data_IF_675351268718
#
_entry.id   IF_675351268718
#
_cell.length_a   1.000
_cell.length_b   1.000
_cell.length_c   1.000
_cell.angle_alpha   90.00
_cell.angle_beta   90.00
_cell.angle_gamma   90.00
#
_symmetry.space_group_name_H-M   'P 1'
#
loop_
_entity.id
_entity.type
_entity.pdbx_description
1 polymer ?
#
# COMPACT_ATOMS: atom_id res chain seq x y z
N UNK A 1 5.85 20.64 -9.63
CA UNK A 1 5.50 20.03 -9.19
C UNK A 1 5.50 19.74 -7.66
N UNK A 2 4.53 20.38 -6.75
CA UNK A 2 4.75 20.11 -5.12
C UNK A 2 3.57 19.40 -4.62
N UNK A 3 3.46 18.87 -4.19
CA UNK A 3 2.68 18.05 -2.79
C UNK A 3 2.35 19.32 -1.98
N UNK A 4 0.78 19.01 -2.20
CA UNK A 4 -0.07 19.98 -1.69
C UNK A 4 -1.16 19.81 -0.41
N UNK A 5 -0.91 17.67 -0.17
CA UNK A 5 -2.46 17.66 0.81
C UNK A 5 -2.21 16.28 1.00
N UNK A 6 -2.01 15.74 1.83
CA UNK A 6 -2.26 14.40 2.22
C UNK A 6 -3.92 14.47 3.29
N UNK A 7 -4.87 13.58 2.65
CA UNK A 7 -5.61 12.82 3.56
C UNK A 7 -5.87 11.43 3.26
N UNK A 8 -6.33 11.18 4.71
CA UNK A 8 -6.54 9.34 4.77
C UNK A 8 -8.76 9.28 4.69
N UNK A 9 -8.31 8.54 4.25
CA UNK A 9 -9.77 7.78 4.64
C UNK A 9 -10.20 6.36 4.83
N UNK A 10 -10.51 6.27 6.05
CA UNK A 10 -10.85 4.54 6.65
C UNK A 10 -11.99 4.16 5.88
N UNK A 11 -12.03 3.10 5.48
CA UNK A 11 -12.61 2.25 4.65
C UNK A 11 -13.32 1.25 5.07
N UNK A 12 -14.52 0.52 5.59
CA UNK A 12 -15.10 -0.51 5.80
C UNK A 12 -14.01 -2.12 4.85
N UNK A 13 -14.00 -2.68 5.44
CA UNK A 13 -14.27 -3.25 7.21
C UNK A 13 -13.24 -3.23 8.08
N UNK A 14 -11.85 -2.40 7.41
CA UNK A 14 -10.47 -2.12 8.00
C UNK A 14 -9.50 -1.85 7.41
N UNK A 15 -9.80 -0.93 6.53
CA UNK A 15 -8.70 -0.52 5.05
C UNK A 15 -8.91 0.95 5.81
N UNK A 16 -7.53 1.69 5.04
CA UNK A 16 -7.29 3.17 5.25
C UNK A 16 -6.45 3.64 3.72
N UNK A 17 -7.01 4.64 2.98
CA UNK A 17 -6.67 5.07 1.57
C UNK A 17 -5.87 6.05 1.72
N UNK A 18 -4.74 6.61 1.50
CA UNK A 18 -3.89 8.18 1.22
C UNK A 18 -4.31 8.19 0.58
N UNK A 19 -4.67 9.66 0.39
CA UNK A 19 -4.43 10.20 -1.35
C UNK A 19 -3.76 11.48 -1.06
N UNK A 20 -2.49 11.22 -2.04
CA UNK A 20 -1.83 12.57 -1.97
C UNK A 20 -1.96 13.30 -3.11
N UNK A 21 -2.13 14.66 -2.71
CA UNK A 21 -2.54 16.20 -3.91
C UNK A 21 -1.43 16.49 -4.58
N UNK A 22 -0.87 17.11 -5.64
CA UNK A 22 0.13 18.26 -5.99
C UNK A 22 -0.53 19.36 -6.25
N UNK A 23 -0.03 20.17 -6.62
CA UNK A 23 -0.32 21.76 -7.66
C UNK A 23 -0.37 21.74 -8.73
N UNK A 24 -0.26 20.34 -9.57
CA UNK A 24 -0.46 19.95 -10.78
C UNK A 24 -1.98 19.44 -11.13
N UNK A 25 -2.23 18.76 -9.98
CA UNK A 25 -3.57 18.57 -10.11
C UNK A 25 -3.50 16.65 -10.22
N UNK A 26 -1.97 16.15 -10.64
CA UNK A 26 -1.99 15.30 -10.17
C UNK A 26 -2.11 14.26 -9.12
N UNK A 27 -2.59 13.25 -8.64
CA UNK A 27 -2.85 12.37 -7.56
C UNK A 27 -2.35 11.11 -7.37
N UNK A 28 -1.89 10.58 -6.39
CA UNK A 28 -1.54 9.59 -5.94
C UNK A 28 -2.33 8.76 -4.74
N UNK A 29 -2.11 7.65 -4.81
CA UNK A 29 -3.06 6.95 -3.87
C UNK A 29 -2.17 5.77 -3.45
N UNK A 30 -2.15 5.23 -1.90
CA UNK A 30 -1.71 4.44 -1.22
C UNK A 30 -2.38 3.77 -0.01
N UNK A 31 -1.95 2.78 0.66
CA UNK A 31 -2.67 1.91 1.39
C UNK A 31 -2.03 1.42 2.34
N UNK A 32 -2.22 2.66 4.15
CA UNK A 32 -1.33 2.10 4.84
C UNK A 32 -1.66 0.58 5.56
N UNK A 33 -1.13 -0.14 6.26
CA UNK A 33 -2.25 -0.89 6.89
C UNK A 33 -2.42 -0.68 8.38
N UNK A 34 -3.59 -1.31 8.60
CA UNK A 34 -4.19 -0.01 10.01
C UNK A 34 -4.51 -1.42 10.67
N UNK A 35 -4.76 -2.44 10.71
CA UNK A 35 -5.39 -3.67 11.38
C UNK A 35 -5.19 -3.67 13.18
N UNK A 36 -6.18 -3.08 13.89
CA UNK A 36 -5.72 -3.12 15.35
C UNK A 36 -5.62 -1.67 15.91
N UNK A 37 -4.69 -0.93 15.00
CA UNK A 37 -3.80 0.15 15.60
C UNK A 37 -4.33 1.57 14.36
N UNK A 38 -5.30 1.58 13.85
CA UNK A 38 -5.81 2.64 12.79
C UNK A 38 -5.73 4.06 13.04
N UNK A 39 -6.10 4.50 14.22
CA UNK A 39 -5.79 5.89 14.70
C UNK A 39 -4.25 6.21 14.99
N UNK A 40 -3.58 5.51 15.09
CA UNK A 40 -1.77 5.60 15.93
C UNK A 40 -1.52 5.61 14.35
N UNK A 41 -1.83 5.09 13.31
CA UNK A 41 -1.45 4.91 11.42
C UNK A 41 -1.61 6.45 11.37
N UNK A 42 -2.68 6.66 11.24
CA UNK A 42 -3.25 7.56 10.78
C UNK A 42 -2.51 9.17 11.31
N UNK A 43 -2.25 8.95 12.77
CA UNK A 43 -1.69 10.11 13.63
C UNK A 43 -0.07 10.32 12.77
N UNK A 44 0.52 8.96 12.63
CA UNK A 44 1.55 8.79 12.14
C UNK A 44 1.74 9.08 10.71
N UNK A 45 0.68 9.03 9.62
CA UNK A 45 0.42 9.42 8.29
C UNK A 45 0.46 11.40 8.24
N UNK A 46 -0.20 11.58 9.34
CA UNK A 46 -0.03 12.95 9.32
C UNK A 46 0.80 14.15 9.92
N UNK A 47 1.45 13.18 10.83
CA UNK A 47 2.70 13.68 11.48
C UNK A 47 3.88 13.85 10.45
N UNK A 48 3.55 12.77 9.33
CA UNK A 48 4.65 12.94 8.40
C UNK A 48 4.61 13.73 7.13
N UNK A 49 3.43 14.47 6.82
CA UNK A 49 2.78 15.35 6.24
C UNK A 49 3.71 16.24 6.49
N UNK A 50 4.49 16.96 7.69
CA UNK A 50 5.47 18.02 7.36
C UNK A 50 6.36 17.95 7.11
N UNK A 51 7.22 16.92 6.99
CA UNK A 51 7.97 16.59 5.65
C UNK A 51 7.55 16.51 4.38
N UNK A 52 6.51 16.38 3.90
CA UNK A 52 6.25 16.14 2.94
C UNK A 52 5.23 16.91 2.09
N UNK A 53 4.79 17.84 2.79
CA UNK A 53 4.05 18.80 2.15
C UNK A 53 4.53 20.14 1.98
N UNK A 54 4.59 20.57 0.25
CA UNK A 54 5.70 21.35 -0.30
C UNK A 54 6.88 21.23 -1.00
N UNK A 55 7.17 19.61 -0.45
CA UNK A 55 7.97 19.06 -1.59
C UNK A 55 7.93 18.74 -3.09
N UNK A 56 9.06 18.82 -4.10
CA UNK A 56 8.99 17.97 -5.17
C UNK A 56 8.23 15.85 -4.86
N UNK A 57 7.33 15.85 -5.52
CA UNK A 57 7.45 14.25 -5.39
C UNK A 57 7.84 13.71 -5.82
N UNK A 58 8.71 13.74 -7.10
CA UNK A 58 10.08 13.49 -7.79
C UNK A 58 11.00 12.73 -6.92
N UNK A 59 11.29 13.25 -5.67
CA UNK A 59 12.07 13.33 -5.06
C UNK A 59 12.45 11.95 -4.15
N UNK A 60 11.35 10.72 -4.34
CA UNK A 60 11.23 10.05 -3.99
C UNK A 60 11.88 9.42 -2.76
N UNK A 61 13.11 9.06 -3.05
CA UNK A 61 14.45 8.62 -2.51
C UNK A 61 14.36 9.37 -1.08
N UNK A 62 14.60 10.74 -1.10
CA UNK A 62 15.23 11.56 -0.73
C UNK A 62 13.50 11.62 0.61
N UNK A 63 12.49 11.70 0.35
CA UNK A 63 11.52 12.00 1.04
C UNK A 63 11.72 10.63 1.47
N UNK A 64 11.62 9.19 1.10
CA UNK A 64 11.52 8.14 1.93
C UNK A 64 12.91 7.95 3.37
N UNK A 65 13.93 8.96 2.50
CA UNK A 65 14.91 8.80 4.06
C UNK A 65 14.52 9.97 5.29
N UNK A 66 14.28 10.98 4.55
CA UNK A 66 13.72 11.89 5.91
C UNK A 66 12.98 11.47 6.66
N UNK A 67 11.78 10.91 6.07
CA UNK A 67 10.32 10.19 7.00
C UNK A 67 10.79 8.87 7.72
N UNK A 68 12.24 7.91 7.02
CA UNK A 68 12.46 7.10 8.15
C UNK A 68 14.02 7.45 9.24
N UNK A 69 14.37 8.61 8.85
CA UNK A 69 15.91 8.43 9.31
C UNK A 69 15.96 10.26 9.86
N UNK A 70 15.28 11.11 9.46
CA UNK A 70 15.70 12.50 10.01
C UNK A 70 15.04 12.95 11.03
N UNK A 71 13.32 12.49 11.59
CA UNK A 71 12.65 13.30 12.87
C UNK A 71 13.02 12.25 13.78
N UNK A 72 13.32 11.04 13.82
CA UNK A 72 12.83 10.40 15.05
C UNK A 72 13.55 8.69 15.09
N UNK A 73 13.43 7.94 16.11
CA UNK A 73 13.93 7.02 15.97
C UNK A 73 13.42 5.89 14.88
N UNK A 74 13.84 4.74 14.69
CA UNK A 74 13.82 4.15 12.76
C UNK A 74 12.72 3.22 13.05
N UNK A 75 11.81 3.53 12.42
CA UNK A 75 10.77 2.43 11.60
C UNK A 75 10.01 1.95 13.19
N UNK A 76 9.55 0.79 13.03
CA UNK A 76 8.75 0.10 13.77
C UNK A 76 7.19 -0.08 13.21
N UNK A 77 6.55 -0.65 13.20
CA UNK A 77 5.06 -0.89 12.71
C UNK A 77 4.24 -0.17 12.19
N UNK A 78 4.17 0.93 13.12
CA UNK A 78 3.46 2.34 12.88
C UNK A 78 3.76 3.00 12.24
N UNK A 79 5.31 3.44 11.79
CA UNK A 79 6.10 4.23 10.82
C UNK A 79 6.16 3.74 9.61
N UNK A 80 6.76 2.34 10.15
CA UNK A 80 6.70 2.02 8.43
C UNK A 80 5.45 1.34 7.78
N UNK A 81 4.37 1.34 8.73
CA UNK A 81 2.98 1.32 7.47
C UNK A 81 2.85 2.60 7.20
N UNK A 82 2.66 4.01 7.84
CA UNK A 82 2.51 5.17 7.34
C UNK A 82 3.52 5.58 6.01
N UNK A 83 4.92 5.04 6.28
CA UNK A 83 5.81 5.62 5.33
C UNK A 83 5.45 4.39 3.81
N UNK A 84 4.89 3.67 3.82
CA UNK A 84 4.82 2.74 3.16
C UNK A 84 3.34 3.24 2.37
N UNK A 85 1.99 3.81 2.82
CA UNK A 85 1.42 4.53 2.21
C UNK A 85 1.93 5.56 1.17
N UNK A 86 2.35 6.54 2.00
CA UNK A 86 3.42 7.69 1.20
C UNK A 86 4.09 7.24 -0.08
N UNK A 87 5.04 6.10 0.07
CA UNK A 87 5.95 5.59 -0.27
C UNK A 87 5.06 4.88 -2.15
N UNK A 88 3.85 4.68 -1.81
CA UNK A 88 3.18 3.54 -2.75
C UNK A 88 2.02 5.24 -3.43
N UNK A 89 1.71 6.17 -2.64
CA UNK A 89 1.08 7.12 -3.59
C UNK A 89 1.84 7.99 -4.44
N UNK A 90 3.91 8.32 -3.75
CA UNK A 90 4.25 9.21 -4.71
C UNK A 90 5.22 8.08 -6.38
N UNK A 91 5.16 6.62 -5.83
CA UNK A 91 5.57 6.23 -7.12
C UNK A 91 4.15 6.10 -7.90
N UNK A 92 3.25 6.20 -7.16
CA UNK A 92 1.16 6.64 -8.17
C UNK A 92 1.37 7.37 -8.72
N UNK A 93 1.99 8.71 -8.68
CA UNK A 93 2.32 10.27 -8.95
C UNK A 93 3.57 9.71 -10.15
N UNK A 94 4.44 9.34 -9.67
CA UNK A 94 5.70 9.58 -10.63
C UNK A 94 5.29 8.77 -11.99
N UNK A 95 4.61 7.29 -11.72
CA UNK A 95 3.57 6.58 -13.14
C UNK A 95 3.20 7.31 -14.04
N UNK A 96 2.02 8.08 -13.14
CA UNK A 96 0.84 9.67 -13.76
C UNK A 96 1.70 10.57 -14.56
N UNK A 97 2.76 10.66 -13.81
CA UNK A 97 3.65 12.34 -14.75
C UNK A 97 4.34 11.67 -15.59
N UNK A 98 4.96 10.29 -15.48
CA UNK A 98 5.83 9.19 -16.90
C UNK A 98 4.46 8.97 -17.72
N UNK A 99 3.39 8.63 -17.76
CA UNK A 99 2.49 8.13 -18.58
C UNK A 99 3.07 6.09 -18.36
N UNK A 100 3.41 5.76 -17.67
CA UNK A 100 4.35 4.56 -17.49
C UNK A 100 3.33 3.70 -16.09
N UNK A 101 3.18 2.52 -16.45
CA UNK A 101 2.83 1.71 -15.16
C UNK A 101 4.31 1.24 -14.30
N UNK A 102 4.41 1.46 -13.05
CA UNK A 102 5.44 1.50 -12.24
C UNK A 102 6.45 0.64 -12.21
N UNK A 103 6.07 -0.49 -12.11
CA UNK A 103 7.28 -1.68 -13.01
C UNK A 103 7.87 -1.08 -14.23
N UNK A 104 7.44 -0.33 -15.20
CA UNK A 104 7.90 -0.11 -16.45
C UNK A 104 9.41 0.99 -15.40
N UNK A 105 9.27 1.82 -14.67
CA UNK A 105 9.77 2.56 -14.06
C UNK A 105 11.06 1.55 -13.24
N UNK A 106 11.18 0.56 -12.89
CA UNK A 106 11.77 -0.19 -12.23
C UNK A 106 12.47 -1.10 -13.38
N UNK A 107 12.66 -1.02 -14.27
CA UNK A 107 13.36 -1.81 -15.34
C UNK A 107 12.11 -2.99 -16.13
N UNK A 108 11.02 -2.57 -16.41
CA UNK A 108 10.60 -3.25 -17.12
C UNK A 108 9.65 -4.44 -16.68
N UNK A 109 9.31 -5.00 -17.61
CA UNK A 109 8.76 -6.79 -17.45
C UNK A 109 9.73 -7.74 -17.60
N UNK A 110 9.83 -8.95 -16.70
CA UNK A 110 10.59 -9.88 -16.41
C UNK A 110 10.07 -10.89 -16.55
N UNK A 111 8.40 -11.03 -16.30
CA UNK A 111 7.41 -11.84 -16.64
C UNK A 111 6.20 -11.33 -17.26
N UNK A 112 5.30 -11.91 -18.32
CA UNK A 112 4.30 -11.74 -18.33
C UNK A 112 3.02 -11.76 -17.21
N UNK A 113 3.02 -12.87 -16.61
CA UNK A 113 1.51 -12.77 -15.31
C UNK A 113 2.85 -13.29 -14.47
N UNK A 114 1.92 -13.06 -13.36
CA UNK A 114 2.09 -13.58 -12.00
C UNK A 114 1.89 -14.66 -11.46
N UNK A 115 1.84 -15.79 -10.90
CA UNK A 115 1.11 -16.50 -10.38
C UNK A 115 0.18 -16.03 -8.70
N UNK A 116 -0.90 -16.56 -8.65
CA UNK A 116 -1.56 -16.05 -7.47
C UNK A 116 -2.00 -17.40 -6.89
N UNK A 117 -2.21 -16.89 -5.78
CA UNK A 117 -2.87 -18.00 -4.43
C UNK A 117 -4.09 -17.33 -3.49
N UNK A 118 -5.08 -18.07 -3.01
CA UNK A 118 -5.88 -17.48 -2.52
C UNK A 118 -5.79 -17.91 -0.99
N UNK A 119 -6.35 -17.34 -0.02
CA UNK A 119 -6.47 -17.74 1.40
C UNK A 119 -7.61 -18.31 1.13
N UNK A 120 -7.93 -19.47 1.50
CA UNK A 120 -9.34 -20.15 2.31
C UNK A 120 -9.28 -20.37 3.34
N UNK A 121 -10.74 -20.22 4.05
CA UNK A 121 -11.06 -19.99 5.21
C UNK A 121 -12.45 -21.59 5.78
N UNK A 122 -12.55 -21.85 6.69
CA UNK A 122 -13.76 -22.91 7.29
C UNK A 122 -13.68 -23.19 8.28
N UNK A 123 -14.61 -23.46 9.23
CA UNK A 123 -14.63 -24.06 10.49
C UNK A 123 -14.34 -25.40 10.78
N UNK A 124 -15.05 -26.18 9.50
CA UNK A 124 -14.83 -27.55 9.13
C UNK A 124 -13.68 -27.73 7.90
N UNK A 125 -12.89 -28.85 8.20
CA UNK A 125 -12.25 -29.23 6.79
C UNK A 125 -13.16 -29.56 5.84
N UNK A 126 -14.69 -30.12 6.03
CA UNK A 126 -15.31 -29.94 4.46
C UNK A 126 -15.89 -29.18 4.37
N UNK A 127 -15.24 -27.70 4.71
CA UNK A 127 -15.96 -26.33 4.44
C UNK A 127 -15.04 -25.56 3.48
N UNK A 128 -13.26 -26.20 3.76
CA UNK A 128 -12.51 -25.75 3.62
C UNK A 128 -11.92 -26.31 1.88
N UNK A 129 -12.45 -27.82 1.56
CA UNK A 129 -12.79 -28.90 0.68
C UNK A 129 -13.85 -28.22 -0.28
N UNK A 130 -14.89 -27.69 0.12
CA UNK A 130 -15.77 -27.15 -0.81
C UNK A 130 -15.19 -25.90 -1.34
N UNK A 131 -15.03 -25.13 -0.59
CA UNK A 131 -14.18 -23.51 -1.34
C UNK A 131 -13.07 -24.33 -2.05
N UNK A 132 -11.85 -24.92 -1.52
CA UNK A 132 -11.20 -25.36 -2.56
C UNK A 132 -11.52 -25.61 -3.83
N UNK A 133 -12.44 -26.81 -4.13
CA UNK A 133 -12.81 -27.24 -4.90
C UNK A 133 -13.85 -26.08 -6.18
N UNK A 134 -14.37 -24.93 -5.46
CA UNK A 134 -15.13 -23.84 -6.15
C UNK A 134 -13.76 -22.97 -7.09
N UNK A 135 -13.31 -22.87 -5.81
CA UNK A 135 -11.66 -21.94 -6.71
C UNK A 135 -11.02 -22.76 -7.49
N UNK A 136 -10.66 -24.06 -7.95
CA UNK A 136 -10.46 -24.81 -9.01
C UNK A 136 -11.12 -24.70 -9.77
N UNK A 137 -12.51 -24.49 -10.11
CA UNK A 137 -13.44 -24.68 -11.21
C UNK A 137 -13.06 -22.88 -11.39
N UNK A 138 -12.72 -21.79 -10.99
CA UNK A 138 -12.17 -20.45 -11.41
C UNK A 138 -10.15 -20.85 -12.24
N UNK A 139 -9.87 -21.58 -11.65
CA UNK A 139 -8.33 -22.02 -12.02
C UNK A 139 -7.46 -21.63 -11.65
N UNK A 140 -7.68 -21.86 -10.24
CA UNK A 140 -6.76 -21.67 -8.81
C UNK A 140 -6.12 -22.84 -8.60
N UNK A 141 -4.54 -23.46 -8.22
CA UNK A 141 -4.48 -24.47 -8.03
C UNK A 141 -3.27 -24.37 -6.79
N UNK A 142 -3.43 -23.25 -6.03
CA UNK A 142 -2.49 -22.71 -4.65
C UNK A 142 -3.16 -21.97 -3.97
N UNK A 143 -3.07 -22.58 -2.80
CA UNK A 143 -3.66 -21.89 -1.61
C UNK A 143 -3.08 -21.52 -0.44
N UNK A 144 -3.54 -20.83 0.67
CA UNK A 144 -3.21 -20.70 1.80
C UNK A 144 -4.25 -21.20 3.03
N UNK A 145 -4.31 -21.83 3.60
CA UNK A 145 -5.24 -22.04 4.46
C UNK A 145 -4.45 -22.00 6.41
N UNK A 146 -6.05 -21.91 7.06
CA UNK A 146 -5.40 -22.09 8.75
C UNK A 146 -5.69 -23.53 8.99
N UNK A 147 -4.98 -24.02 10.41
CA UNK A 147 -5.78 -25.15 10.99
C UNK A 147 -7.22 -24.91 11.00
N UNK A 148 -7.85 -26.32 10.64
CA UNK A 148 -9.46 -26.45 10.79
C UNK A 148 -9.70 -27.69 11.52
N UNK A 149 -10.74 -27.46 12.45
CA UNK A 149 -11.13 -28.65 13.39
C UNK A 149 -11.08 -29.95 12.94
#
# INVERSE_FOLDING_TARGET
MRITKLTTYRVPPRWMFLKVETDEGVVGWGEPVIEGRARTVEAAVHELADYVVGQDPARINDLWQVMYRAGFYRGGPIMMSAIAGIDQALWDIKGKVMGQPVYELLGGLVRDRMKVYSWVGGDRPADVIRDIKRLREGGFDTFKMNGTE
#
